data_IF_230031791329
#
_entry.id   IF_230031791329
#
_cell.length_a   1.000
_cell.length_b   1.000
_cell.length_c   1.000
_cell.angle_alpha   90.00
_cell.angle_beta   90.00
_cell.angle_gamma   90.00
#
_symmetry.space_group_name_H-M   'P 1'
#
loop_
_entity.id
_entity.type
_entity.pdbx_description
1 polymer ?
#
# COMPACT_ATOMS: atom_id res chain seq x y z
N UNK A 1 12.56 5.61 4.80
CA UNK A 1 11.48 4.92 4.17
C UNK A 1 11.79 4.08 3.32
N UNK A 2 11.11 2.95 3.71
CA UNK A 2 11.00 1.53 2.31
C UNK A 2 10.51 2.58 1.48
N UNK A 3 10.69 2.53 -0.24
CA UNK A 3 10.47 2.58 -1.19
C UNK A 3 10.36 1.29 -2.15
N UNK A 4 11.07 -0.08 -1.84
CA UNK A 4 10.51 -1.05 -2.72
C UNK A 4 9.19 -1.53 -2.74
N UNK A 5 8.82 -1.64 -3.98
CA UNK A 5 7.08 -2.02 -3.95
C UNK A 5 6.86 -3.51 -3.45
N UNK A 6 8.09 -4.12 -3.38
CA UNK A 6 7.86 -5.95 -3.39
C UNK A 6 7.74 -5.94 -1.46
N UNK A 7 8.61 -4.74 -1.01
CA UNK A 7 8.64 -4.62 0.85
C UNK A 7 7.32 -4.04 1.27
N UNK A 8 7.25 -3.21 0.88
CA UNK A 8 5.82 -2.58 0.33
C UNK A 8 4.57 -3.07 0.83
N UNK A 9 4.18 -3.96 -0.25
CA UNK A 9 3.30 -4.69 -0.59
C UNK A 9 3.46 -5.89 0.31
N UNK A 10 4.78 -6.82 0.66
CA UNK A 10 4.73 -7.57 1.77
C UNK A 10 4.19 -7.41 3.55
N UNK A 11 4.77 -6.01 3.61
CA UNK A 11 4.70 -5.29 5.07
C UNK A 11 2.85 -5.19 5.10
N UNK A 12 2.01 -4.78 3.79
CA UNK A 12 0.77 -4.42 4.08
C UNK A 12 -0.10 -5.91 4.20
N UNK A 13 -0.26 -6.44 3.20
CA UNK A 13 -0.56 -8.16 3.38
C UNK A 13 -0.30 -8.55 4.91
N UNK A 14 1.10 -8.44 5.37
CA UNK A 14 1.16 -8.97 6.67
C UNK A 14 0.96 -8.36 7.50
N UNK A 15 -0.02 -6.99 7.33
CA UNK A 15 -0.94 -6.27 8.39
C UNK A 15 -1.86 -6.58 8.38
N UNK A 16 -2.32 -7.26 7.46
CA UNK A 16 -4.11 -7.64 6.92
C UNK A 16 -4.41 -6.96 6.18
N UNK A 17 -4.08 -6.13 5.17
CA UNK A 17 -4.35 -5.55 4.13
C UNK A 17 -4.51 -6.50 2.87
N UNK A 18 -5.55 -6.40 2.41
CA UNK A 18 -5.97 -6.94 1.42
C UNK A 18 -6.04 -6.58 -0.06
N UNK A 19 -5.68 -6.95 -0.88
CA UNK A 19 -5.94 -6.54 -2.59
C UNK A 19 -7.02 -6.48 -3.12
N UNK A 20 -7.13 -5.31 -3.47
CA UNK A 20 -9.11 -5.58 -4.59
C UNK A 20 -8.06 -5.93 -5.71
N UNK A 21 -8.88 -6.72 -6.20
CA UNK A 21 -8.82 -7.41 -7.85
C UNK A 21 -9.30 -6.20 -8.81
N UNK A 22 -8.72 -5.93 -10.00
CA UNK A 22 -8.60 -5.24 -10.79
C UNK A 22 -8.49 -3.56 -11.12
N UNK A 23 -8.29 -3.00 -12.41
CA UNK A 23 -7.74 -1.38 -12.22
C UNK A 23 -5.90 -1.66 -12.76
N UNK A 24 -5.30 -0.54 -12.88
CA UNK A 24 -4.19 0.01 -13.64
C UNK A 24 -3.22 -0.24 -12.11
N UNK A 25 -3.73 -0.07 -10.89
CA UNK A 25 -2.51 0.35 -9.77
C UNK A 25 -3.30 -1.02 -8.97
N UNK A 26 -2.51 -1.79 -7.96
CA UNK A 26 -3.13 -2.90 -6.78
C UNK A 26 -3.51 -1.66 -5.54
N UNK A 27 -4.67 -1.93 -5.31
CA UNK A 27 -5.65 -1.70 -4.36
C UNK A 27 -5.42 -2.14 -3.35
N UNK A 28 -5.43 -1.91 -2.30
CA UNK A 28 -5.32 -2.44 -0.44
C UNK A 28 -6.37 -2.05 -0.18
N UNK A 29 -7.41 -3.12 0.89
CA UNK A 29 -8.24 -2.42 1.67
C UNK A 29 -8.19 -3.07 3.19
N UNK A 30 -8.80 -2.76 3.98
CA UNK A 30 -8.60 -3.16 5.27
C UNK A 30 -9.80 -3.49 6.18
N UNK A 31 -10.25 -4.66 6.63
CA UNK A 31 -11.30 -4.93 8.03
C UNK A 31 -11.50 -3.36 8.53
N UNK A 32 -10.50 -3.26 9.75
CA UNK A 32 -10.39 -2.58 10.68
C UNK A 32 -10.53 -0.67 9.95
N UNK A 33 -10.22 -0.70 8.90
CA UNK A 33 -10.17 0.33 8.60
C UNK A 33 -11.07 0.34 7.20
N UNK A 34 -12.79 0.48 7.04
CA UNK A 34 -13.94 0.67 6.27
C UNK A 34 -14.02 1.97 5.57
N UNK A 35 -13.54 1.47 4.26
CA UNK A 35 -13.52 3.09 3.38
C UNK A 35 -12.29 3.35 2.96
N UNK A 36 -11.07 2.80 3.87
CA UNK A 36 -9.83 3.79 3.33
C UNK A 36 -9.17 3.04 2.79
N UNK A 37 -9.04 3.29 1.02
CA UNK A 37 -8.40 2.44 -0.07
C UNK A 37 -6.58 2.88 -0.31
N UNK A 38 -5.72 2.20 -0.13
CA UNK A 38 -4.41 2.71 -0.55
C UNK A 38 -3.75 1.61 -1.86
N UNK A 39 -3.25 2.81 -2.65
CA UNK A 39 -3.16 2.63 -4.19
C UNK A 39 -1.67 2.64 -4.02
N UNK A 40 -1.46 1.54 -4.94
CA UNK A 40 0.04 1.11 -4.92
C UNK A 40 0.13 1.14 -6.70
N UNK A 41 1.29 2.11 -7.23
CA UNK A 41 1.55 1.97 -8.52
C UNK A 41 2.38 0.51 -8.58
N UNK A 42 2.40 0.27 -9.85
CA UNK A 42 2.93 -1.47 -10.19
C UNK A 42 4.27 -0.99 -10.75
N UNK A 43 5.29 -0.05 -10.06
CA UNK A 43 6.42 0.14 -10.25
C UNK A 43 7.64 -0.67 -9.38
N UNK A 44 8.88 -0.77 -9.88
CA UNK A 44 9.42 -1.52 -9.14
C UNK A 44 10.17 -1.21 -7.85
N UNK A 45 9.95 0.68 -7.55
CA UNK A 45 10.20 1.13 -6.60
C UNK A 45 9.63 2.18 -6.89
N UNK A 46 8.67 2.88 -5.73
CA UNK A 46 7.57 4.00 -5.09
C UNK A 46 8.67 5.47 -5.52
N UNK A 47 7.98 6.17 -5.64
CA UNK A 47 8.42 7.80 -5.44
C UNK A 47 8.77 7.74 -3.68
N UNK A 48 9.45 8.74 -2.79
CA UNK A 48 9.25 8.76 -2.05
C UNK A 48 8.07 9.46 -1.71
N UNK A 49 7.23 10.60 -2.11
CA UNK A 49 5.86 10.76 -1.66
C UNK A 49 4.70 9.90 -1.69
N UNK A 50 5.23 9.00 -2.52
CA UNK A 50 3.93 7.87 -2.90
C UNK A 50 4.28 6.90 -1.57
N UNK A 51 5.40 6.15 -1.63
CA UNK A 51 5.67 6.03 0.06
C UNK A 51 5.26 6.47 0.98
N UNK A 52 5.46 7.87 1.01
CA UNK A 52 5.01 8.39 2.17
C UNK A 52 3.67 8.34 2.34
N UNK A 53 2.64 8.91 1.24
CA UNK A 53 1.42 8.38 1.31
C UNK A 53 1.50 7.00 1.58
N UNK A 54 1.34 6.26 1.45
CA UNK A 54 1.52 5.10 1.63
C UNK A 54 1.88 4.48 2.95
N UNK A 55 2.74 5.32 3.51
CA UNK A 55 2.95 4.90 5.27
C UNK A 55 2.06 5.45 6.12
N UNK A 56 1.93 6.58 5.52
CA UNK A 56 0.92 7.71 6.26
C UNK A 56 -0.90 7.16 7.12
N UNK A 57 -1.24 6.57 5.78
CA UNK A 57 -2.52 5.65 5.52
C UNK A 57 -2.48 4.02 6.10
N UNK A 58 -1.36 4.13 5.90
CA UNK A 58 -0.67 1.90 6.53
C UNK A 58 -0.83 2.48 8.21
N UNK A 59 -0.30 3.91 8.96
CA UNK A 59 0.04 3.69 10.45
C UNK A 59 1.20 3.64 10.59
N UNK A 60 2.47 3.53 9.50
CA UNK A 60 3.79 3.91 9.59
C UNK A 60 4.51 4.66 9.98
N UNK A 61 3.96 5.94 9.81
CA UNK A 61 4.59 7.20 10.53
C UNK A 61 3.37 7.72 11.03
#
# INVERSE_FOLDING_TARGET
METNTRKIVARLEREGWVKVPGGKHDKFTHSAKPGVLIVVPRHKDQSPGVARSIAKIAGWV
#
